data_IF_792079052509
#
_entry.id   IF_792079052509
#
_cell.length_a   1.000
_cell.length_b   1.000
_cell.length_c   1.000
_cell.angle_alpha   90.00
_cell.angle_beta   90.00
_cell.angle_gamma   90.00
#
_symmetry.space_group_name_H-M   'P 1'
#
loop_
_entity.id
_entity.type
_entity.pdbx_description
1 polymer ?
#
# COMPACT_ATOMS: atom_id res chain seq x y z
N UNK A 1 -11.39 -37.24 -14.76
CA UNK A 1 -11.33 -36.39 -13.29
C UNK A 1 -11.61 -35.08 -13.37
N UNK A 2 -10.81 -34.20 -14.35
CA UNK A 2 -10.35 -33.00 -13.94
C UNK A 2 -11.54 -32.21 -14.98
N UNK A 3 -12.03 -32.97 -15.98
CA UNK A 3 -12.98 -32.29 -16.72
C UNK A 3 -14.07 -32.69 -16.43
N UNK A 4 -14.28 -33.05 -15.25
CA UNK A 4 -15.52 -33.50 -14.35
C UNK A 4 -15.66 -32.61 -13.41
N UNK A 5 -14.93 -32.46 -12.85
CA UNK A 5 -14.37 -30.90 -11.68
C UNK A 5 -15.04 -29.68 -12.33
N UNK A 6 -14.34 -29.37 -13.64
CA UNK A 6 -14.87 -28.33 -14.46
C UNK A 6 -16.15 -27.83 -14.84
N UNK A 7 -16.77 -28.97 -15.17
CA UNK A 7 -18.20 -29.17 -15.08
C UNK A 7 -19.25 -28.99 -14.26
N UNK A 8 -18.48 -29.46 -13.27
CA UNK A 8 -19.63 -28.98 -11.84
C UNK A 8 -19.77 -27.60 -11.30
N UNK A 9 -18.43 -26.50 -11.16
CA UNK A 9 -18.42 -25.00 -10.98
C UNK A 9 -18.76 -24.34 -11.96
N UNK A 10 -18.84 -24.65 -13.27
CA UNK A 10 -19.60 -24.36 -14.43
C UNK A 10 -21.08 -24.19 -14.41
N UNK A 11 -21.70 -24.85 -14.07
CA UNK A 11 -23.06 -25.35 -13.48
C UNK A 11 -23.74 -24.89 -12.35
N UNK A 12 -22.70 -24.57 -11.46
CA UNK A 12 -22.82 -23.79 -9.95
C UNK A 12 -22.83 -22.29 -10.41
N UNK A 13 -22.52 -21.71 -11.34
CA UNK A 13 -22.67 -20.30 -11.76
C UNK A 13 -23.72 -19.73 -12.93
N UNK A 14 -24.10 -20.42 -13.21
CA UNK A 14 -25.15 -20.35 -14.19
C UNK A 14 -26.45 -20.68 -13.06
N UNK A 15 -26.63 -21.15 -12.39
CA UNK A 15 -27.87 -21.24 -11.18
C UNK A 15 -28.88 -19.86 -11.01
N UNK A 16 -28.07 -18.39 -11.33
CA UNK A 16 -28.49 -17.51 -11.02
C UNK A 16 -28.36 -16.60 -12.39
N UNK A 17 -28.66 -16.96 -13.44
CA UNK A 17 -29.26 -17.01 -15.09
C UNK A 17 -30.46 -17.21 -15.59
N UNK A 18 -31.69 -16.58 -15.41
CA UNK A 18 -32.95 -16.99 -16.03
C UNK A 18 -33.27 -16.60 -17.29
N UNK A 19 -34.37 -16.77 -18.12
CA UNK A 19 -34.53 -18.22 -19.15
C UNK A 19 -33.71 -17.47 -20.76
N UNK A 20 -33.01 -16.70 -20.67
CA UNK A 20 -32.84 -16.42 -22.38
C UNK A 20 -31.95 -17.50 -22.61
N UNK A 21 -31.10 -18.14 -21.74
CA UNK A 21 -30.47 -18.72 -22.45
C UNK A 21 -30.69 -20.74 -23.11
N UNK A 22 -31.71 -20.57 -22.17
CA UNK A 22 -32.04 -21.62 -22.74
C UNK A 22 -33.33 -21.70 -24.25
N UNK A 23 -33.45 -20.21 -24.65
CA UNK A 23 -34.32 -20.06 -26.04
C UNK A 23 -33.15 -19.64 -26.93
N UNK A 24 -32.20 -19.65 -26.74
CA UNK A 24 -30.50 -19.31 -27.49
C UNK A 24 -30.24 -20.96 -27.89
N UNK A 25 -30.04 -21.63 -27.01
CA UNK A 25 -29.47 -23.24 -27.57
C UNK A 25 -30.72 -23.96 -28.16
N UNK A 26 -32.38 -23.26 -27.72
CA UNK A 26 -33.45 -23.86 -28.82
C UNK A 26 -33.33 -23.56 -30.39
N UNK A 27 -32.81 -22.41 -30.48
CA UNK A 27 -33.38 -21.51 -31.49
C UNK A 27 -31.22 -21.96 -32.70
N UNK A 28 -30.42 -21.98 -31.51
CA UNK A 28 -29.16 -22.59 -32.64
C UNK A 28 -29.77 -24.30 -32.81
N UNK A 29 -30.11 -25.15 -32.09
CA UNK A 29 -30.58 -26.47 -32.61
C UNK A 29 -31.28 -26.42 -33.81
N UNK A 30 -32.70 -25.76 -33.98
CA UNK A 30 -33.29 -25.45 -34.62
C UNK A 30 -32.58 -25.05 -36.48
N UNK A 31 -32.03 -24.29 -35.96
CA UNK A 31 -30.97 -23.96 -37.37
C UNK A 31 -30.33 -25.17 -38.02
N UNK A 32 -29.60 -25.62 -36.88
CA UNK A 32 -28.55 -26.57 -37.35
C UNK A 32 -29.49 -27.74 -37.53
N UNK A 33 -30.62 -28.22 -37.14
CA UNK A 33 -31.48 -29.20 -38.01
C UNK A 33 -32.47 -29.16 -38.88
N UNK A 34 -32.59 -27.70 -39.19
CA UNK A 34 -32.95 -26.98 -40.50
C UNK A 34 -32.15 -26.90 -41.76
N UNK A 35 -31.06 -26.75 -41.59
CA UNK A 35 -29.62 -27.08 -42.32
C UNK A 35 -29.79 -27.97 -42.59
N UNK A 36 -29.36 -29.03 -41.98
CA UNK A 36 -29.28 -30.39 -41.82
C UNK A 36 -30.15 -31.10 -43.22
N UNK A 37 -31.31 -30.65 -43.09
CA UNK A 37 -32.47 -31.18 -43.79
C UNK A 37 -33.18 -30.44 -44.96
N UNK A 38 -32.33 -29.65 -45.06
CA UNK A 38 -32.55 -29.19 -46.74
C UNK A 38 -33.30 -27.92 -46.73
N UNK A 39 -34.00 -26.98 -45.23
CA UNK A 39 -35.08 -26.33 -45.59
C UNK A 39 -34.65 -24.83 -45.44
N UNK A 40 -34.99 -24.17 -45.79
CA UNK A 40 -34.62 -22.45 -45.42
C UNK A 40 -35.82 -22.05 -44.60
N UNK A 41 -35.12 -21.14 -43.53
CA UNK A 41 -36.18 -20.35 -42.27
C UNK A 41 -36.43 -18.74 -43.09
N UNK A 42 -37.64 -18.81 -42.91
CA UNK A 42 -38.85 -17.80 -43.17
C UNK A 42 -37.83 -16.28 -42.48
N UNK A 43 -37.99 -14.96 -42.99
CA UNK A 43 -37.50 -13.72 -43.10
C UNK A 43 -36.98 -13.50 -41.72
N UNK A 44 -38.16 -13.41 -41.03
CA UNK A 44 -38.65 -13.26 -39.78
C UNK A 44 -37.83 -14.23 -39.03
N UNK A 45 -37.43 -15.32 -38.77
CA UNK A 45 -36.66 -16.06 -37.86
C UNK A 45 -34.99 -15.45 -38.19
N UNK A 46 -34.29 -15.24 -39.33
CA UNK A 46 -33.14 -14.12 -39.31
C UNK A 46 -33.27 -13.32 -38.70
N UNK A 47 -34.34 -12.29 -38.88
CA UNK A 47 -33.84 -10.68 -38.09
C UNK A 47 -33.83 -11.06 -36.76
N UNK A 48 -34.72 -12.34 -36.05
CA UNK A 48 -34.66 -12.49 -34.87
C UNK A 48 -33.23 -12.60 -34.49
N UNK A 49 -32.55 -13.97 -35.21
CA UNK A 49 -31.26 -14.49 -34.69
C UNK A 49 -30.38 -13.76 -34.90
N UNK A 50 -30.09 -12.45 -35.91
CA UNK A 50 -28.96 -11.33 -36.24
C UNK A 50 -29.17 -10.43 -35.03
N UNK A 51 -30.42 -9.63 -34.68
CA UNK A 51 -30.92 -8.98 -33.56
C UNK A 51 -30.07 -9.74 -31.83
N UNK A 52 -30.20 -11.25 -31.80
CA UNK A 52 -29.67 -11.40 -30.38
C UNK A 52 -28.60 -11.98 -30.60
N UNK A 53 -27.64 -12.36 -31.69
CA UNK A 53 -26.23 -12.89 -31.83
C UNK A 53 -25.24 -11.60 -31.53
N UNK A 54 -26.19 -10.24 -31.89
CA UNK A 54 -25.17 -9.09 -31.58
C UNK A 54 -24.92 -8.96 -30.25
N UNK A 55 -26.68 -8.52 -29.59
CA UNK A 55 -26.50 -8.70 -27.76
C UNK A 55 -25.48 -9.91 -27.17
N UNK A 56 -25.27 -11.34 -27.51
CA UNK A 56 -24.68 -12.10 -27.49
C UNK A 56 -23.22 -11.69 -27.15
N UNK A 57 -22.92 -11.22 -28.50
CA UNK A 57 -21.70 -11.08 -28.68
C UNK A 57 -20.64 -10.04 -27.29
N UNK A 58 -21.63 -9.10 -27.67
CA UNK A 58 -21.34 -7.96 -26.44
C UNK A 58 -21.25 -8.52 -25.42
N UNK A 59 -21.94 -9.34 -24.52
CA UNK A 59 -22.13 -9.60 -23.19
C UNK A 59 -20.68 -10.77 -23.18
N UNK A 60 -20.50 -11.44 -24.36
CA UNK A 60 -19.40 -12.30 -24.11
C UNK A 60 -18.49 -11.39 -24.02
N UNK A 61 -18.10 -10.42 -24.84
CA UNK A 61 -16.91 -9.27 -24.46
C UNK A 61 -16.26 -9.22 -23.28
N UNK A 62 -17.71 -8.79 -22.59
CA UNK A 62 -17.83 -8.47 -21.02
C UNK A 62 -17.32 -9.28 -20.43
N UNK A 63 -17.90 -10.43 -21.03
CA UNK A 63 -17.65 -11.70 -20.02
C UNK A 63 -15.73 -12.42 -20.04
N UNK A 64 -15.28 -12.32 -21.00
CA UNK A 64 -14.27 -13.26 -21.60
C UNK A 64 -13.49 -11.81 -20.36
N UNK A 65 -13.84 -10.47 -20.76
CA UNK A 65 -12.93 -9.62 -19.63
C UNK A 65 -12.59 -9.77 -18.75
N UNK A 66 -13.82 -9.91 -17.88
CA UNK A 66 -14.19 -10.54 -16.45
C UNK A 66 -13.42 -11.77 -16.22
N UNK A 67 -13.63 -12.90 -17.16
CA UNK A 67 -12.81 -14.29 -16.80
C UNK A 67 -11.31 -14.59 -17.44
N UNK A 68 -10.87 -13.56 -17.62
CA UNK A 68 -9.39 -13.14 -18.25
C UNK A 68 -8.49 -12.10 -17.34
N UNK A 69 -9.70 -11.40 -16.07
CA UNK A 69 -8.87 -10.96 -14.72
C UNK A 69 -9.07 -12.41 -13.83
N UNK A 70 -9.99 -13.33 -14.15
CA UNK A 70 -9.98 -14.72 -13.09
C UNK A 70 -8.73 -16.01 -13.30
N UNK A 71 -8.56 -16.22 -14.18
CA UNK A 71 -7.80 -17.15 -15.20
C UNK A 71 -6.20 -16.62 -14.72
N UNK A 72 -6.12 -15.20 -14.63
CA UNK A 72 -4.78 -14.32 -13.82
C UNK A 72 -4.62 -14.94 -12.76
N UNK A 73 -5.49 -14.72 -11.54
CA UNK A 73 -5.61 -15.16 -10.16
C UNK A 73 -5.54 -16.68 -9.83
N UNK A 74 -5.88 -17.39 -10.76
CA UNK A 74 -5.43 -19.16 -11.12
C UNK A 74 -4.58 -19.76 -11.25
N UNK A 75 -3.34 -19.31 -12.06
CA UNK A 75 -2.55 -19.46 -12.54
C UNK A 75 -1.35 -19.16 -11.77
N UNK A 76 -1.71 -18.21 -11.14
CA UNK A 76 -0.69 -17.76 -10.09
C UNK A 76 -0.80 -18.83 -8.75
N UNK A 77 -1.94 -19.55 -8.53
CA UNK A 77 -2.07 -20.73 -7.08
C UNK A 77 -1.67 -22.16 -7.59
N UNK A 78 -1.65 -23.01 -9.08
CA UNK A 78 -0.97 -23.85 -9.85
C UNK A 78 0.49 -24.13 -10.25
N UNK A 79 1.45 -22.88 -9.79
CA UNK A 79 2.63 -22.58 -9.91
C UNK A 79 3.24 -22.13 -8.78
N UNK A 80 2.85 -22.40 -7.96
CA UNK A 80 3.60 -21.55 -6.38
C UNK A 80 3.92 -22.14 -5.38
N UNK A 81 3.51 -23.88 -6.22
CA UNK A 81 3.44 -25.09 -4.97
C UNK A 81 5.45 -25.39 -4.67
N UNK A 82 5.96 -24.05 -4.17
CA UNK A 82 7.32 -24.95 -3.37
C UNK A 82 6.88 -24.17 -1.81
N UNK A 83 6.17 -24.49 -1.18
CA UNK A 83 6.65 -24.24 0.38
C UNK A 83 8.40 -23.94 0.23
N UNK A 84 8.49 -22.52 0.05
CA UNK A 84 9.59 -22.41 1.37
C UNK A 84 9.65 -22.35 2.15
N UNK A 85 10.40 -23.56 3.12
CA UNK A 85 10.90 -23.45 4.27
C UNK A 85 10.96 -21.67 4.90
N UNK A 86 10.30 -22.06 6.33
CA UNK A 86 10.26 -20.62 6.62
C UNK A 86 11.31 -20.70 7.33
N UNK A 87 12.05 -19.64 7.16
CA UNK A 87 12.89 -18.96 7.29
C UNK A 87 13.31 -18.11 8.48
N UNK A 88 12.62 -18.83 9.60
CA UNK A 88 12.01 -18.29 11.02
C UNK A 88 13.37 -17.47 11.41
N UNK A 89 13.07 -16.11 11.92
CA UNK A 89 13.34 -15.58 12.90
C UNK A 89 13.94 -16.10 13.71
N UNK A 90 15.29 -17.01 14.15
CA UNK A 90 15.19 -18.00 15.71
C UNK A 90 14.74 -16.47 16.99
N UNK A 91 14.41 -15.29 16.86
CA UNK A 91 14.10 -15.23 18.28
C UNK A 91 13.06 -14.98 18.50
N UNK A 92 12.27 -16.12 19.54
CA UNK A 92 11.20 -15.85 19.92
C UNK A 92 10.52 -14.96 20.72
N UNK A 93 11.09 -13.72 20.77
CA UNK A 93 11.13 -12.42 21.44
C UNK A 93 10.46 -11.34 19.87
N UNK A 94 11.06 -11.98 18.79
CA UNK A 94 10.70 -10.90 18.08
C UNK A 94 8.91 -11.57 17.49
N UNK A 95 8.55 -10.32 18.22
CA UNK A 95 7.34 -9.90 18.06
C UNK A 95 6.43 -9.42 16.41
N UNK A 96 7.22 -9.44 15.68
CA UNK A 96 6.94 -9.21 14.45
C UNK A 96 6.17 -9.92 13.85
N UNK A 97 4.66 -9.12 13.13
CA UNK A 97 3.51 -9.76 12.49
C UNK A 97 3.97 -10.34 11.19
N UNK A 98 4.99 -9.22 10.24
CA UNK A 98 5.36 -9.55 9.01
C UNK A 98 6.97 -10.12 9.51
N UNK A 99 7.07 -11.30 8.97
CA UNK A 99 8.79 -11.96 9.27
C UNK A 99 9.66 -11.44 8.16
N UNK A 100 10.60 -11.59 7.89
CA UNK A 100 11.77 -11.06 7.35
C UNK A 100 11.96 -12.15 6.19
N UNK A 101 11.60 -11.28 5.54
CA UNK A 101 12.45 -12.17 3.97
C UNK A 101 13.85 -12.31 3.93
N UNK A 102 14.46 -13.33 4.08
CA UNK A 102 15.67 -13.45 3.51
C UNK A 102 16.64 -13.25 1.93
N UNK A 103 17.25 -12.95 1.95
CA UNK A 103 17.88 -11.44 0.64
C UNK A 103 17.38 -12.83 -0.32
N UNK A 104 17.72 -13.99 -0.45
CA UNK A 104 17.93 -15.25 -1.19
C UNK A 104 16.66 -15.70 -1.69
N UNK A 105 15.83 -15.54 -0.52
CA UNK A 105 14.13 -15.13 -0.64
C UNK A 105 13.33 -14.83 -1.38
N UNK A 106 14.01 -13.79 -1.92
CA UNK A 106 12.85 -12.29 -2.38
C UNK A 106 12.48 -12.87 -3.79
N UNK A 107 11.63 -12.33 -4.30
CA UNK A 107 10.89 -12.32 -5.35
C UNK A 107 11.58 -11.76 -6.05
N UNK A 108 11.61 -11.74 -7.48
CA UNK A 108 12.42 -10.96 -9.01
C UNK A 108 11.74 -9.84 -8.21
N UNK A 109 10.20 -8.96 -8.23
CA UNK A 109 9.71 -7.68 -7.76
C UNK A 109 10.31 -7.09 -6.40
N UNK A 110 10.40 -8.08 -5.52
CA UNK A 110 10.97 -7.94 -3.80
C UNK A 110 12.31 -7.68 -4.25
N UNK A 111 13.03 -8.25 -4.93
CA UNK A 111 14.33 -8.02 -5.22
C UNK A 111 14.77 -6.57 -5.92
N UNK A 112 13.66 -6.77 -6.95
CA UNK A 112 13.52 -5.17 -7.62
C UNK A 112 13.73 -4.23 -6.10
N UNK A 113 12.54 -4.17 -5.63
CA UNK A 113 12.43 -3.15 -4.85
C UNK A 113 13.42 -3.02 -3.42
N UNK A 114 13.82 -3.79 -3.35
CA UNK A 114 15.01 -4.20 -2.14
C UNK A 114 15.95 -3.33 -2.77
N UNK A 115 16.49 -3.74 -3.95
CA UNK A 115 18.06 -2.97 -4.58
C UNK A 115 17.54 -1.84 -4.65
N UNK A 116 16.16 -0.95 -5.08
CA UNK A 116 16.47 0.43 -5.03
C UNK A 116 15.92 0.77 -4.13
N UNK A 117 15.44 0.06 -2.77
CA UNK A 117 15.70 0.67 -1.75
C UNK A 117 17.56 0.85 -0.75
N UNK A 118 18.50 0.02 -1.62
CA UNK A 118 19.46 0.00 -0.83
C UNK A 118 20.58 1.10 -1.61
N UNK A 119 19.93 1.32 -2.66
CA UNK A 119 20.46 2.13 -3.84
C UNK A 119 20.54 3.52 -3.36
N UNK A 120 19.16 3.86 -2.87
CA UNK A 120 18.58 5.26 -2.69
C UNK A 120 19.31 5.94 -1.61
N UNK A 121 19.10 6.88 -1.23
CA UNK A 121 19.62 7.93 -0.08
C UNK A 121 19.85 7.63 0.95
N UNK A 122 18.16 6.94 1.60
CA UNK A 122 18.29 6.17 2.85
C UNK A 122 19.61 5.19 3.34
N UNK A 123 20.54 4.40 2.40
CA UNK A 123 21.29 3.81 2.73
C UNK A 123 22.25 4.67 3.55
N UNK A 124 22.60 5.50 3.27
CA UNK A 124 23.59 6.49 3.76
C UNK A 124 23.31 6.78 5.22
N UNK A 125 22.12 6.57 5.35
CA UNK A 125 21.53 7.19 7.04
C UNK A 125 22.08 6.20 7.71
N UNK A 126 23.10 5.68 8.71
CA UNK A 126 23.44 5.05 9.85
C UNK A 126 22.45 3.92 10.65
N UNK A 127 22.69 2.73 10.58
CA UNK A 127 21.58 2.02 11.51
C UNK A 127 19.95 1.84 10.69
N UNK A 128 20.05 2.67 9.40
CA UNK A 128 18.64 2.23 9.18
C UNK A 128 18.34 1.21 8.75
N UNK A 129 16.78 0.81 8.82
CA UNK A 129 16.71 -1.02 7.67
C UNK A 129 17.08 -0.94 6.07
N UNK A 130 17.79 0.33 5.83
CA UNK A 130 18.28 0.34 4.46
C UNK A 130 19.75 0.07 4.36
N UNK A 131 20.61 0.35 5.85
CA UNK A 131 21.81 0.49 5.37
C UNK A 131 22.25 -0.73 6.16
N UNK A 132 21.59 -1.44 7.05
CA UNK A 132 22.05 -2.87 8.06
C UNK A 132 22.02 -3.75 7.11
N UNK A 133 22.96 -4.92 6.59
CA UNK A 133 23.42 -5.83 6.09
C UNK A 133 22.35 -6.87 5.82
N UNK A 134 21.85 -7.82 4.88
CA UNK A 134 21.03 -8.61 5.10
C UNK A 134 19.25 -8.38 5.02
N UNK A 135 18.51 -8.78 5.62
CA UNK A 135 16.58 -8.64 4.77
C UNK A 135 16.97 -6.98 5.09
N UNK A 136 15.99 -6.47 4.58
CA UNK A 136 15.40 -5.04 4.95
C UNK A 136 14.72 -5.18 6.61
N UNK A 137 14.98 -3.78 7.05
CA UNK A 137 14.36 -3.75 8.45
C UNK A 137 13.06 -2.52 8.17
N UNK A 138 12.53 -2.20 9.90
CA UNK A 138 11.94 -1.34 9.36
C UNK A 138 10.39 -1.06 8.72
N UNK A 139 10.03 -0.28 8.33
CA UNK A 139 9.13 -0.28 7.65
C UNK A 139 8.94 -0.34 5.80
N UNK A 140 10.45 -1.27 5.13
CA UNK A 140 10.85 -1.35 4.50
C UNK A 140 10.24 -2.86 4.15
N UNK A 141 11.08 -3.95 5.47
CA UNK A 141 10.20 -5.25 5.49
C UNK A 141 8.90 -5.22 4.99
N UNK A 142 8.09 -4.61 5.63
CA UNK A 142 6.10 -4.15 5.49
C UNK A 142 6.20 -3.95 3.87
N UNK A 143 6.51 -3.11 3.26
CA UNK A 143 6.40 -2.43 1.66
C UNK A 143 6.70 -3.57 1.03
N UNK A 144 7.78 -4.73 1.29
CA UNK A 144 7.77 -5.99 0.29
C UNK A 144 6.97 -6.59 0.27
N UNK A 145 5.90 -6.53 0.96
CA UNK A 145 4.43 -7.46 1.22
C UNK A 145 4.03 -7.36 -0.43
N UNK A 146 4.13 -5.62 -0.86
CA UNK A 146 3.55 -5.18 -2.25
C UNK A 146 4.19 -4.61 -3.04
N UNK A 147 5.11 -5.05 -3.97
CA UNK A 147 6.77 -4.13 -4.48
C UNK A 147 6.00 -3.23 -4.91
N UNK A 148 5.24 -2.95 -5.97
CA UNK A 148 4.68 -2.16 -6.40
C UNK A 148 4.40 -1.04 -6.10
N UNK A 149 3.30 -0.95 -5.13
CA UNK A 149 3.45 -0.27 -3.95
C UNK A 149 4.27 0.36 -3.13
N UNK A 150 4.95 -0.73 -2.97
CA UNK A 150 6.29 -0.30 -2.06
C UNK A 150 6.90 0.54 -2.87
N UNK A 151 7.45 -0.06 -3.91
CA UNK A 151 8.18 1.31 -5.26
C UNK A 151 7.56 2.77 -4.77
N UNK A 152 6.60 3.26 -5.02
CA UNK A 152 5.32 4.33 -4.57
C UNK A 152 5.86 4.61 -3.59
N UNK A 153 5.81 4.31 -2.51
CA UNK A 153 5.84 4.70 -1.02
C UNK A 153 7.20 4.99 -0.53
N UNK A 154 8.33 4.05 -1.31
CA UNK A 154 9.44 4.91 -0.99
C UNK A 154 10.47 5.70 -2.17
N UNK A 155 9.64 6.02 -2.59
CA UNK A 155 9.87 7.26 -3.74
C UNK A 155 9.51 8.39 -3.36
N UNK A 156 8.10 8.53 -3.24
CA UNK A 156 7.82 9.58 -1.90
C UNK A 156 8.29 9.89 -1.10
N UNK A 157 8.61 8.57 -0.17
CA UNK A 157 9.75 9.63 1.10
C UNK A 157 10.76 9.77 0.85
N UNK A 158 11.85 9.35 -0.38
CA UNK A 158 13.00 10.37 -1.22
C UNK A 158 12.86 11.65 -1.16
N UNK A 159 11.49 11.81 -1.78
CA UNK A 159 11.27 13.58 -1.97
C UNK A 159 11.03 14.56 -0.95
N UNK A 160 9.72 13.74 0.08
CA UNK A 160 9.90 14.16 1.48
C UNK A 160 10.82 14.16 2.85
N UNK A 161 11.60 13.67 2.42
CA UNK A 161 12.89 13.85 3.11
C UNK A 161 14.28 14.22 2.74
N UNK A 162 14.54 14.11 1.38
CA UNK A 162 15.77 14.18 0.93
C UNK A 162 15.71 15.60 -0.41
N UNK A 163 14.41 16.14 -0.78
CA UNK A 163 13.89 16.96 -1.72
C UNK A 163 13.27 17.99 -0.92
N UNK A 164 12.83 18.30 0.45
CA UNK A 164 11.96 18.87 0.44
C UNK A 164 12.05 20.49 1.14
N UNK A 165 11.11 20.89 0.65
CA UNK A 165 11.36 22.84 0.56
C UNK A 165 11.40 22.84 2.40
N UNK A 166 11.04 22.31 3.33
CA UNK A 166 10.93 22.45 4.49
C UNK A 166 12.56 22.03 5.30
N UNK A 167 13.37 22.86 5.65
CA UNK A 167 14.22 22.87 6.79
C UNK A 167 14.13 21.19 7.18
N UNK A 168 15.23 21.30 7.36
CA UNK A 168 15.81 19.57 7.86
C UNK A 168 15.09 19.14 9.35
N UNK A 169 15.52 20.17 10.31
CA UNK A 169 15.42 20.03 11.50
C UNK A 169 13.58 20.50 12.06
N UNK A 170 12.78 21.31 10.96
CA UNK A 170 11.42 21.13 11.18
C UNK A 170 10.65 20.08 10.16
N UNK A 171 11.51 19.60 9.24
CA UNK A 171 10.69 19.01 8.74
C UNK A 171 10.85 17.06 9.48
N UNK A 172 11.81 16.98 10.22
CA UNK A 172 11.84 16.23 11.58
C UNK A 172 11.26 16.35 12.84
N UNK A 173 10.65 17.57 12.74
CA UNK A 173 9.85 18.10 13.75
C UNK A 173 8.18 17.64 13.53
N UNK A 174 7.96 17.76 12.26
CA UNK A 174 6.64 17.04 11.92
C UNK A 174 6.82 15.70 11.84
N UNK A 175 7.85 14.60 12.04
CA UNK A 175 7.47 13.41 11.89
C UNK A 175 7.95 12.88 13.03
N UNK A 176 8.15 13.61 14.29
CA UNK A 176 8.17 13.30 15.62
C UNK A 176 6.84 12.91 16.03
N UNK A 177 6.01 14.35 15.55
CA UNK A 177 5.03 14.57 16.23
C UNK A 177 3.93 13.68 15.60
N UNK A 178 3.53 13.16 14.61
CA UNK A 178 3.16 12.14 13.27
C UNK A 178 3.43 10.82 14.46
N UNK A 179 4.57 10.58 14.53
CA UNK A 179 4.86 9.50 15.14
C UNK A 179 4.92 9.29 16.39
N UNK A 180 4.38 10.58 17.57
CA UNK A 180 4.15 10.62 18.82
C UNK A 180 2.54 10.24 18.27
N UNK A 181 1.66 10.85 17.89
CA UNK A 181 0.07 11.04 17.40
C UNK A 181 -0.22 8.93 17.56
N UNK A 182 0.59 8.22 16.62
CA UNK A 182 0.55 6.68 16.74
C UNK A 182 0.89 5.86 17.41
N UNK A 183 1.42 6.98 18.34
CA UNK A 183 2.43 5.86 19.36
C UNK A 183 3.41 4.81 19.01
N UNK A 184 4.29 5.43 17.52
CA UNK A 184 4.94 4.68 16.83
C UNK A 184 6.18 4.65 17.53
N UNK A 185 6.74 3.42 17.81
CA UNK A 185 7.78 3.70 19.08
C UNK A 185 9.09 3.48 17.92
N UNK A 186 9.29 2.66 16.99
CA UNK A 186 10.06 2.68 16.26
C UNK A 186 10.52 3.80 15.09
N UNK A 187 9.54 4.68 14.93
CA UNK A 187 9.53 5.74 14.42
C UNK A 187 9.88 6.90 15.01
N UNK A 188 9.89 7.13 16.25
CA UNK A 188 9.88 7.94 17.11
C UNK A 188 11.27 7.28 17.58
N UNK A 189 11.76 6.08 17.50
CA UNK A 189 13.52 6.22 18.24
C UNK A 189 13.90 6.71 16.98
N UNK A 190 13.78 6.35 16.03
CA UNK A 190 14.82 6.87 14.36
C UNK A 190 14.61 8.14 14.33
N UNK A 191 13.62 8.65 14.45
CA UNK A 191 13.52 10.26 13.88
C UNK A 191 13.59 11.14 15.14
N UNK A 192 13.47 10.70 16.20
CA UNK A 192 13.84 12.01 17.57
C UNK A 192 15.34 12.03 17.01
N UNK A 193 16.79 11.33 16.77
CA UNK A 193 17.68 11.13 16.99
C UNK A 193 18.01 11.85 15.26
N UNK A 194 17.09 12.00 14.64
CA UNK A 194 17.71 12.94 13.38
C UNK A 194 16.90 14.28 13.50
N UNK A 195 15.68 14.55 14.22
CA UNK A 195 15.36 15.27 14.50
C UNK A 195 16.58 16.23 15.38
N UNK A 196 17.24 15.81 16.49
CA UNK A 196 18.44 15.66 17.31
C UNK A 196 19.62 16.68 16.49
N UNK A 197 20.12 15.97 15.68
CA UNK A 197 21.07 15.94 14.68
C UNK A 197 20.98 17.41 14.05
N UNK A 198 19.50 17.21 13.63
CA UNK A 198 19.24 18.84 13.09
C UNK A 198 18.83 19.54 13.65
N UNK A 199 19.06 19.78 15.28
CA UNK A 199 19.53 20.67 15.74
C UNK A 199 17.60 21.62 16.55
N UNK A 200 17.33 20.63 16.72
CA UNK A 200 15.78 20.25 17.40
C UNK A 200 16.46 20.32 18.98
N UNK A 201 15.84 21.36 19.84
CA UNK A 201 16.28 21.22 21.27
C UNK A 201 15.40 19.48 21.73
N UNK A 202 16.32 19.07 22.43
CA UNK A 202 16.08 18.06 23.25
C UNK A 202 15.14 18.35 24.35
N UNK A 203 14.34 19.31 24.78
CA UNK A 203 13.61 19.71 25.48
C UNK A 203 11.75 19.72 24.45
N UNK A 204 12.15 20.28 23.53
CA UNK A 204 10.81 19.90 22.63
C UNK A 204 10.74 18.76 22.21
N UNK A 205 11.64 17.68 21.79
CA UNK A 205 11.30 16.36 21.60
C UNK A 205 11.09 15.73 23.10
N UNK A 206 11.56 16.08 23.99
CA UNK A 206 10.85 15.29 25.25
C UNK A 206 9.24 16.11 25.75
N UNK A 207 8.70 16.75 25.28
CA UNK A 207 7.42 17.42 25.42
C UNK A 207 6.66 16.61 24.75
N UNK A 208 6.67 16.89 23.69
CA UNK A 208 6.63 15.94 22.75
C UNK A 208 5.89 14.42 23.05
N UNK A 209 7.17 13.44 23.37
CA UNK A 209 7.05 12.43 23.81
C UNK A 209 6.12 12.30 24.93
N UNK A 210 5.84 13.33 25.80
CA UNK A 210 4.97 13.02 27.28
C UNK A 210 3.44 13.64 26.52
N UNK A 211 3.00 14.02 25.17
CA UNK A 211 2.20 14.47 24.88
C UNK A 211 1.27 15.80 25.12
N UNK A 212 2.28 16.49 25.83
CA UNK A 212 2.48 18.32 25.98
C UNK A 212 2.73 19.23 24.98
N UNK A 213 2.24 20.20 24.67
CA UNK A 213 3.05 21.01 24.16
C UNK A 213 4.28 21.79 24.63
N UNK A 214 5.43 21.82 23.83
CA UNK A 214 6.69 22.33 24.09
C UNK A 214 6.40 23.62 24.45
N UNK A 215 6.98 24.05 25.58
CA UNK A 215 6.67 25.72 26.23
C UNK A 215 7.87 26.57 25.20
N UNK A 216 8.78 26.40 24.32
CA UNK A 216 10.05 26.86 23.59
C UNK A 216 10.34 26.92 22.36
N UNK A 217 8.92 26.40 21.82
CA UNK A 217 8.97 27.17 20.17
C UNK A 217 9.17 27.74 19.90
N UNK A 218 10.19 27.90 18.83
CA UNK A 218 10.33 29.48 17.80
C UNK A 218 8.89 29.56 17.22
N UNK A 219 9.07 30.47 16.41
CA UNK A 219 7.64 31.14 15.43
C UNK A 219 7.50 29.94 14.23
N UNK A 220 8.43 29.09 13.94
CA UNK A 220 8.51 28.20 13.09
C UNK A 220 8.22 26.96 13.09
N UNK A 221 8.55 26.16 15.06
CA UNK A 221 8.23 25.30 15.38
C UNK A 221 7.44 25.11 15.50
N UNK A 222 6.87 26.52 16.16
CA UNK A 222 5.31 26.31 16.96
C UNK A 222 4.48 26.27 15.39
N UNK A 223 4.67 26.42 14.45
CA UNK A 223 3.89 26.62 12.74
C UNK A 223 3.30 25.12 12.37
N UNK A 224 4.75 24.26 12.57
CA UNK A 224 4.78 22.97 12.97
C UNK A 224 3.91 21.98 13.52
N UNK A 225 4.40 22.41 14.41
CA UNK A 225 3.53 22.29 16.04
C UNK A 225 2.17 22.38 15.67
N UNK A 226 1.77 23.55 15.76
CA UNK A 226 -0.22 23.57 15.77
C UNK A 226 -0.83 23.03 14.37
N UNK A 227 0.03 23.10 12.96
CA UNK A 227 -0.51 22.71 12.02
C UNK A 227 -1.01 21.08 12.12
N UNK A 228 0.66 20.58 12.72
CA UNK A 228 0.64 18.95 12.66
C UNK A 228 -0.40 18.31 13.73
N UNK A 229 -0.47 19.10 14.53
CA UNK A 229 -1.57 18.47 15.56
C UNK A 229 -2.87 18.46 15.29
N UNK A 230 -3.34 20.12 14.93
CA UNK A 230 -4.74 20.16 13.98
C UNK A 230 -4.97 18.66 13.25
N UNK A 231 -4.21 19.02 12.56
CA UNK A 231 -4.50 18.29 11.37
C UNK A 231 -4.55 16.40 11.65
N UNK A 232 -3.95 16.27 12.79
CA UNK A 232 -3.93 14.90 12.82
C UNK A 232 -5.42 14.50 14.13
N UNK A 233 -5.92 15.49 14.96
CA UNK A 233 -6.84 15.66 16.39
C UNK A 233 -7.78 15.98 15.67
N UNK A 234 -8.27 17.00 14.88
CA UNK A 234 -9.33 17.69 14.41
C UNK A 234 -9.84 16.96 12.78
N UNK A 235 -8.65 16.81 11.79
CA UNK A 235 -8.84 16.22 10.64
C UNK A 235 -9.00 17.74 9.78
N UNK A 236 -8.68 19.11 10.03
CA UNK A 236 -8.86 20.07 9.44
C UNK A 236 -7.67 21.22 10.16
N UNK A 237 -7.23 21.86 9.70
CA UNK A 237 -6.06 23.36 9.65
C UNK A 237 -7.20 24.10 10.11
N UNK A 238 -6.94 24.91 11.16
CA UNK A 238 -7.61 26.52 11.48
C UNK A 238 -7.08 27.44 10.38
N UNK A 239 -8.26 28.88 10.15
CA UNK A 239 -7.64 29.35 8.63
C UNK A 239 -6.60 30.47 9.61
N UNK A 240 -6.24 30.23 10.70
CA UNK A 240 -5.05 30.98 11.76
C UNK A 240 -4.07 30.11 11.35
N UNK A 241 -3.81 29.00 11.43
CA UNK A 241 -2.80 28.23 11.36
C UNK A 241 -2.23 27.79 9.92
N UNK A 242 -3.36 27.67 9.03
CA UNK A 242 -3.11 27.82 7.58
C UNK A 242 -2.12 29.24 7.45
N UNK A 243 -2.88 30.56 7.67
CA UNK A 243 -2.20 31.09 7.08
C UNK A 243 -0.96 31.69 7.89
N UNK A 244 -0.92 31.15 8.66
CA UNK A 244 0.78 31.47 9.23
C UNK A 244 1.66 30.41 8.45
N UNK A 245 1.37 29.30 8.20
CA UNK A 245 1.92 27.99 7.47
C UNK A 245 2.17 28.82 6.42
N UNK A 246 1.51 29.34 5.21
CA UNK A 246 1.74 29.86 4.10
C UNK A 246 2.85 30.90 4.04
N UNK A 247 2.27 31.83 5.18
CA UNK A 247 3.13 33.26 5.30
C UNK A 247 4.91 32.64 5.27
N UNK A 248 5.13 31.87 6.27
CA UNK A 248 6.29 31.23 6.65
C UNK A 248 7.19 30.40 5.11
N UNK A 249 5.90 29.82 4.80
CA UNK A 249 6.63 28.55 3.79
C UNK A 249 6.25 28.50 2.48
N UNK A 250 5.07 29.04 2.04
CA UNK A 250 4.40 29.05 0.79
C UNK A 250 3.54 28.44 0.40
N UNK A 251 2.85 27.78 -0.81
CA UNK A 251 2.49 26.78 -1.03
C UNK A 251 2.99 25.93 -0.92
N UNK A 252 4.03 25.71 -0.87
CA UNK A 252 4.92 24.25 -1.84
C UNK A 252 4.96 23.39 -0.51
N UNK A 253 5.59 24.76 0.33
CA UNK A 253 5.66 24.37 2.26
C UNK A 253 4.69 23.84 3.13
N UNK A 254 3.85 24.47 2.58
CA UNK A 254 2.34 23.67 2.60
C UNK A 254 2.00 22.27 3.02
N UNK A 255 1.98 22.24 1.05
CA UNK A 255 2.13 20.87 0.76
C UNK A 255 2.95 19.89 1.57
N UNK A 256 4.30 20.32 1.12
CA UNK A 256 4.87 19.19 1.69
C UNK A 256 5.47 18.94 3.21
N UNK A 257 4.64 19.95 4.11
CA UNK A 257 4.00 19.44 5.02
C UNK A 257 2.81 18.66 5.44
N UNK A 258 1.94 18.88 4.68
CA UNK A 258 0.47 17.78 4.60
C UNK A 258 1.25 16.46 4.15
N UNK A 259 2.12 16.39 3.03
CA UNK A 259 3.03 15.08 2.65
C UNK A 259 3.52 14.48 3.26
N UNK A 260 4.42 15.24 4.44
CA UNK A 260 4.78 14.88 5.86
C UNK A 260 4.25 13.78 7.07
N UNK A 261 3.14 14.90 7.21
CA UNK A 261 2.41 13.75 7.99
C UNK A 261 1.08 12.79 7.29
N UNK A 262 0.68 12.87 6.13
CA UNK A 262 -0.05 12.19 5.34
C UNK A 262 0.88 10.74 5.25
N UNK A 263 2.86 10.98 5.04
CA UNK A 263 3.67 9.51 4.49
C UNK A 263 3.91 9.46 5.97
N UNK A 264 4.23 9.81 6.90
CA UNK A 264 4.70 9.23 8.06
C UNK A 264 3.71 8.56 9.09
N UNK A 265 2.22 9.13 8.74
CA UNK A 265 0.84 8.35 9.08
C UNK A 265 1.46 7.06 8.75
N UNK A 266 1.24 6.46 7.48
CA UNK A 266 1.54 5.47 7.08
C UNK A 266 2.63 4.52 6.93
N UNK A 267 3.79 5.43 7.06
CA UNK A 267 4.89 4.81 7.97
C UNK A 267 4.33 4.10 8.97
N UNK A 268 3.72 5.19 10.16
CA UNK A 268 3.36 4.85 11.55
C UNK A 268 2.67 3.46 11.84
N UNK A 269 1.34 3.37 10.55
CA UNK A 269 0.71 2.38 10.79
C UNK A 269 1.38 1.14 10.42
N UNK A 270 2.24 1.19 8.91
CA UNK A 270 3.20 0.02 9.03
C UNK A 270 4.21 -0.47 9.73
N UNK A 271 4.71 -0.03 10.88
CA UNK A 271 5.26 -0.60 11.84
C UNK A 271 4.51 -0.75 12.94
N UNK A 272 3.11 -0.09 13.42
CA UNK A 272 2.69 -0.66 14.77
C UNK A 272 1.67 -1.98 14.29
N UNK A 273 1.18 -1.89 12.90
CA UNK A 273 0.88 -3.01 12.66
C UNK A 273 1.83 -4.18 12.51
N UNK A 274 2.99 -3.97 12.03
CA UNK A 274 3.90 -5.07 12.20
C UNK A 274 4.62 -5.32 13.12
N UNK A 275 4.80 -4.44 14.92
CA UNK A 275 5.41 -4.37 16.28
C UNK A 275 6.68 -4.64 15.35
N UNK A 276 7.11 -4.05 14.64
CA UNK A 276 8.41 -3.50 14.38
C UNK A 276 9.39 -3.46 15.70
N UNK A 277 9.73 -4.65 15.86
CA UNK A 277 10.97 -4.29 17.61
C UNK A 277 11.72 -2.84 17.50
N UNK A 278 12.26 -2.59 18.40
CA UNK A 278 13.23 -1.49 18.78
C UNK A 278 14.39 -2.33 18.41
N UNK A 279 15.93 -1.61 18.42
CA UNK A 279 17.17 -2.23 18.93
C UNK A 279 16.94 -2.68 19.81
N UNK A 280 18.12 -4.11 20.15
CA UNK A 280 17.87 -4.77 21.60
C UNK A 280 18.52 -3.99 22.73
N UNK A 281 17.42 -3.77 23.42
CA UNK A 281 18.41 -3.00 24.81
C UNK A 281 17.55 -1.28 24.92
N UNK A 282 16.74 -1.50 23.44
CA UNK A 282 16.77 -0.04 23.69
C UNK A 282 15.10 -0.13 24.23
N UNK A 283 14.87 1.16 25.35
CA UNK A 283 13.66 0.77 25.98
C UNK A 283 12.15 1.43 25.39
N UNK A 284 11.44 1.29 25.39
CA UNK A 284 9.64 1.97 24.93
C UNK A 284 9.78 3.59 24.89
N UNK A 285 10.45 4.19 24.03
CA UNK A 285 10.40 6.03 24.37
C UNK A 285 9.03 6.86 24.46
N UNK A 286 7.96 6.00 24.22
CA UNK A 286 6.46 6.63 24.04
C UNK A 286 6.02 5.77 25.23
N UNK A 287 5.07 6.77 25.87
CA UNK A 287 3.94 6.04 27.09
C UNK A 287 2.31 5.92 27.04
#
# INVERSE_FOLDING_TARGET
ALALILGTLVARSTESFEPDVRAFDQLVTLREIALGQGRELGPRADERIGTHTTEVISDLGHAQARSAMLTSRLSLYIRGGAMSSQANSSDPADARRFKLIPVENLSPEQRKLYDAIRSGPRAKIADSGASTPGPLGGPFNVWLRSPAIGDCVQRLGEEIRFRSSLPAKLNELAIIITARFWTSQYEWHAHRKLALDAGLDPAIAQAIAEGRRPANLDAAEAVIYDFSRELHESHEVSDATYQRALERFGERGVFDLIAVNGFYSLVSMCLNVDRTPLPKGVPTPLK
#
